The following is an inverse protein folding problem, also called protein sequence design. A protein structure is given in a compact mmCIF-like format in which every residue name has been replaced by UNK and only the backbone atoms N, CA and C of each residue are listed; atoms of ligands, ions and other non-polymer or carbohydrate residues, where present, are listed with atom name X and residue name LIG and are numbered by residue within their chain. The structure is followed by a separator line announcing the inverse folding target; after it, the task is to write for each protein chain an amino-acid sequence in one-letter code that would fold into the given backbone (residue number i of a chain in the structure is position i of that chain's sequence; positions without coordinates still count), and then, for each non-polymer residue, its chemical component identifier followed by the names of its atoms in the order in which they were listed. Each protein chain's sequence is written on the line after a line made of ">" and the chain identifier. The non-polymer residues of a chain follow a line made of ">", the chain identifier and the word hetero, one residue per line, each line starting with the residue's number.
data_IF_139927767372
#
_entry.id   IF_139927767372
#
_cell.length_a   1.000
_cell.length_b   1.000
_cell.length_c   1.000
_cell.angle_alpha   90.00
_cell.angle_beta   90.00
_cell.angle_gamma   90.00
#
_symmetry.space_group_name_H-M   'P 1'
#
loop_
_entity.id
_entity.type
_entity.pdbx_description
1 polymer ?
#
# COMPACT_ATOMS: atom_id res chain seq x y z
N UNK A 1 -6.07 11.79 -10.68
CA UNK A 1 -5.13 11.73 -10.76
C UNK A 1 -3.88 11.00 -10.47
N UNK A 2 -2.30 11.22 -10.20
CA UNK A 2 -1.08 10.11 -10.24
C UNK A 2 -0.67 10.61 -9.32
N UNK A 3 -0.86 9.08 -8.24
CA UNK A 3 -0.20 8.92 -7.11
C UNK A 3 0.92 8.33 -7.18
N UNK A 4 2.28 8.70 -5.79
CA UNK A 4 3.01 8.03 -5.81
C UNK A 4 3.02 7.32 -4.76
N UNK A 5 3.07 6.07 -4.93
CA UNK A 5 3.41 5.05 -3.70
C UNK A 5 4.28 4.21 -3.67
N UNK A 6 4.55 4.88 -2.28
CA UNK A 6 6.15 4.98 -1.67
C UNK A 6 5.80 3.74 -0.50
N UNK A 7 6.80 2.59 -0.53
CA UNK A 7 6.66 1.71 0.17
C UNK A 7 8.16 1.48 1.01
N UNK A 8 8.12 1.25 2.31
CA UNK A 8 9.55 1.22 3.13
C UNK A 8 9.85 -0.13 2.80
N UNK A 9 11.16 -0.18 2.71
CA UNK A 9 12.46 -1.53 2.67
C UNK A 9 12.20 -2.38 3.39
N UNK A 10 11.91 -3.75 3.15
CA UNK A 10 11.49 -4.90 4.09
C UNK A 10 12.49 -5.66 4.39
N UNK A 11 13.94 -5.44 3.77
CA UNK A 11 15.41 -6.67 3.91
C UNK A 11 16.22 -5.82 3.36
N UNK A 12 17.24 -6.42 4.25
CA UNK A 12 18.76 -5.97 3.48
C UNK A 12 18.90 -5.28 1.73
N UNK A 13 18.29 -6.39 1.29
CA UNK A 13 18.32 -6.40 -0.55
C UNK A 13 17.60 -4.96 -0.53
N UNK A 14 16.51 -4.10 0.16
CA UNK A 14 15.73 -2.98 -0.74
C UNK A 14 16.24 -2.07 0.25
N UNK A 15 16.78 -2.47 0.99
CA UNK A 15 17.51 -1.02 2.30
C UNK A 15 18.94 -0.58 0.99
N UNK A 16 19.21 -1.63 0.08
CA UNK A 16 20.12 -0.91 -0.98
C UNK A 16 19.52 0.08 -1.95
N UNK A 17 18.10 0.29 -2.27
CA UNK A 17 17.66 0.35 -3.16
C UNK A 17 16.55 1.70 -2.65
N UNK A 18 16.98 1.82 -1.41
CA UNK A 18 16.13 2.88 -0.67
C UNK A 18 14.30 2.58 -0.90
N UNK A 19 13.64 3.26 -0.45
CA UNK A 19 12.09 3.46 -0.84
C UNK A 19 11.36 3.19 -1.93
N UNK A 20 10.83 1.92 -2.22
CA UNK A 20 10.40 1.86 -3.96
C UNK A 20 9.04 2.67 -4.18
N UNK A 21 9.26 2.78 -5.00
CA UNK A 21 8.18 4.05 -5.60
C UNK A 21 7.37 3.25 -6.68
N UNK A 22 5.84 3.00 -6.62
CA UNK A 22 5.04 3.18 -8.02
C UNK A 22 4.47 4.40 -8.48
N UNK A 23 3.99 4.70 -9.36
CA UNK A 23 2.79 5.81 -10.09
C UNK A 23 1.49 4.63 -10.03
N UNK A 24 1.01 5.34 -9.80
CA UNK A 24 -1.01 4.93 -9.61
C UNK A 24 -1.93 5.69 -10.20
N UNK A 25 -2.31 5.81 -11.36
CA UNK A 25 -3.75 6.81 -11.86
C UNK A 25 -4.84 6.33 -11.19
N UNK A 26 -5.14 7.51 -10.14
CA UNK A 26 -6.69 7.32 -9.44
C UNK A 26 -7.49 7.83 -10.12
N UNK A 27 -8.52 7.42 -10.55
CA UNK A 27 -9.71 7.95 -11.09
C UNK A 27 -10.62 8.67 -10.49
N UNK A 28 -11.43 9.25 -10.88
CA UNK A 28 -12.23 10.54 -9.82
C UNK A 28 -13.65 9.46 -9.07
N UNK A 29 -13.55 8.27 -9.86
CA UNK A 29 -14.71 7.44 -9.05
C UNK A 29 -13.95 5.88 -8.14
N UNK A 30 -12.93 6.32 -8.09
CA UNK A 30 -12.16 5.24 -7.50
C UNK A 30 -12.14 5.07 -6.00
N UNK A 31 -12.73 3.98 -5.36
CA UNK A 31 -13.10 3.97 -3.99
C UNK A 31 -11.58 3.53 -3.43
N UNK A 32 -11.85 3.47 -1.80
CA UNK A 32 -10.31 2.69 -1.43
C UNK A 32 -10.37 1.72 -1.66
N UNK A 33 -11.36 1.02 -1.64
CA UNK A 33 -11.32 -0.41 -2.43
C UNK A 33 -10.61 -1.04 -4.21
N UNK A 34 -10.76 0.27 -4.58
CA UNK A 34 -10.37 -0.42 -5.55
C UNK A 34 -8.88 0.38 -5.93
N UNK A 35 -8.46 1.40 -4.86
CA UNK A 35 -6.73 1.59 -4.31
C UNK A 35 -5.92 0.02 -3.97
N UNK A 36 -6.73 -0.42 -3.38
CA UNK A 36 -6.23 -1.34 -2.19
C UNK A 36 -6.25 -2.79 -3.09
N UNK A 37 -6.57 -2.96 -4.92
CA UNK A 37 -6.98 -4.05 -4.99
C UNK A 37 -5.96 -3.76 -6.52
N UNK A 38 -5.84 -2.55 -7.02
CA UNK A 38 -4.65 -1.98 -8.22
C UNK A 38 -3.21 -2.28 -7.42
N UNK A 39 -3.03 -2.07 -6.17
CA UNK A 39 -1.71 -2.56 -5.58
C UNK A 39 -1.13 -3.92 -5.30
N UNK A 40 -2.51 -4.20 -4.91
CA UNK A 40 -1.99 -5.63 -4.99
C UNK A 40 -1.99 -6.69 -6.20
N UNK A 41 -2.63 -6.08 -7.25
CA UNK A 41 -2.60 -6.66 -8.33
C UNK A 41 -0.97 -5.95 -8.99
N UNK A 42 -0.91 -5.18 -8.98
CA UNK A 42 0.91 -4.72 -9.55
C UNK A 42 1.91 -5.44 -9.07
N UNK A 43 1.62 -6.72 -8.25
CA UNK A 43 2.71 -7.17 -6.89
C UNK A 43 4.33 -6.56 -6.57
N UNK A 44 3.78 -4.88 -6.23
CA UNK A 44 4.92 -4.26 -5.65
C UNK A 44 4.65 -4.91 -4.35
N UNK A 45 4.02 -5.49 -3.25
CA UNK A 45 4.23 -5.25 -2.29
C UNK A 45 5.20 -7.29 -1.43
N UNK A 46 6.06 -6.76 -1.19
CA UNK A 46 7.04 -8.25 -0.57
C UNK A 46 7.02 -7.78 0.48
N UNK A 47 6.63 -9.46 1.43
CA UNK A 47 6.12 -9.20 2.89
C UNK A 47 7.73 -10.74 3.26
N UNK A 48 7.73 -10.35 4.17
CA UNK A 48 9.22 -10.79 5.32
C UNK A 48 8.23 -11.91 6.81
N UNK A 49 9.26 -12.78 7.24
CA UNK A 49 8.72 -13.28 8.15
C UNK A 49 8.59 -12.25 9.92
N UNK A 50 9.21 -10.98 9.76
CA UNK A 50 9.48 -10.23 10.23
C UNK A 50 8.48 -8.72 9.94
N UNK A 51 8.19 -9.12 8.70
CA UNK A 51 6.92 -7.87 8.24
C UNK A 51 5.81 -8.07 7.31
N UNK A 52 4.92 -8.73 8.14
CA UNK A 52 3.94 -9.30 7.83
C UNK A 52 1.95 -8.53 7.64
N UNK A 53 2.68 -7.36 7.81
CA UNK A 53 1.28 -6.55 7.51
C UNK A 53 1.87 -5.50 7.55
N UNK A 54 1.49 -4.67 6.03
CA UNK A 54 1.45 -3.27 5.78
C UNK A 54 0.33 -2.44 6.27
N UNK A 55 1.19 -1.00 6.56
CA UNK A 55 -0.25 0.39 7.05
C UNK A 55 -0.23 0.74 6.05
N UNK A 56 -1.23 1.64 5.06
CA UNK A 56 -1.26 2.46 4.18
C UNK A 56 -1.84 4.07 4.42
N UNK A 57 -1.21 4.31 4.66
CA UNK A 57 -1.56 5.70 5.26
C UNK A 57 -1.50 6.80 4.09
N UNK A 58 -2.29 7.97 4.01
CA UNK A 58 -2.35 9.24 3.40
C UNK A 58 -2.48 10.62 4.19
N UNK A 59 -1.78 11.25 4.17
CA UNK A 59 -1.84 12.48 4.48
C UNK A 59 -1.70 12.45 6.33
N UNK A 60 -1.30 11.38 6.85
CA UNK A 60 -1.15 10.91 8.04
C UNK A 60 -2.27 10.33 9.02
N UNK A 61 -3.06 10.00 8.15
CA UNK A 61 -4.32 9.23 8.12
C UNK A 61 -4.61 8.12 7.20
N UNK A 62 -4.50 7.09 8.49
CA UNK A 62 -4.45 5.18 7.67
C UNK A 62 -6.12 5.20 7.14
N UNK A 63 -5.94 4.51 5.69
CA UNK A 63 -6.50 4.13 5.02
C UNK A 63 -7.07 2.31 4.72
N UNK A 64 -5.96 1.30 5.26
CA UNK A 64 -6.43 0.18 5.29
C UNK A 64 -5.19 -0.07 5.61
N UNK A 65 -4.95 -1.80 5.74
CA UNK A 65 -3.67 -2.56 5.78
C UNK A 65 -4.02 -3.64 5.25
N UNK A 66 -3.03 -4.50 4.92
CA UNK A 66 -2.80 -5.13 4.01
C UNK A 66 -1.78 -5.96 5.12
N UNK A 67 -2.46 -7.38 5.47
CA UNK A 67 -1.65 -8.23 6.40
C UNK A 67 -1.55 -9.39 4.76
N UNK A 68 -0.19 -10.12 4.86
CA UNK A 68 0.34 -11.75 5.08
C UNK A 68 -0.29 -12.72 5.71
N UNK A 69 -1.25 -13.88 4.93
CA UNK A 69 -1.57 -14.51 5.73
C UNK A 69 -1.05 -15.74 6.04
N UNK A 70 0.39 -15.82 5.53
CA UNK A 70 1.37 -17.08 5.58
C UNK A 70 2.71 -16.61 5.06
N UNK A 71 3.75 -17.67 5.94
CA UNK A 71 4.99 -17.33 5.34
C UNK A 71 5.82 -18.21 4.39
N UNK A 72 4.12 -19.57 4.00
CA UNK A 72 4.50 -20.13 2.78
C UNK A 72 3.89 -19.63 1.92
N UNK A 73 2.63 -19.21 1.65
CA UNK A 73 2.01 -18.83 0.22
C UNK A 73 2.01 -17.47 0.27
N UNK A 74 2.69 -16.33 0.93
CA UNK A 74 2.75 -15.06 0.57
C UNK A 74 1.38 -14.04 -0.23
N UNK A 75 0.28 -14.77 0.41
CA UNK A 75 -0.99 -14.38 -0.01
C UNK A 75 -0.97 -13.09 1.14
N UNK A 76 -1.92 -12.13 -0.24
CA UNK A 76 -1.73 -10.79 0.32
C UNK A 76 -3.21 -10.57 0.67
N UNK A 77 -3.60 -10.13 1.64
CA UNK A 77 -5.34 -9.80 1.94
C UNK A 77 -5.46 -8.55 1.90
N UNK A 78 -6.03 -7.93 2.02
CA UNK A 78 -6.41 -6.19 2.48
C UNK A 78 -7.62 -6.07 3.41
N UNK A 79 -7.39 -5.36 4.15
CA UNK A 79 -8.67 -4.94 5.36
C UNK A 79 -9.01 -3.40 5.15
N UNK A 80 -10.19 -3.24 4.76
CA UNK A 80 -10.41 -1.67 4.21
C UNK A 80 -10.95 -0.90 5.58
N UNK A 81 -10.49 -0.29 6.08
CA UNK A 81 -11.23 0.96 7.10
C UNK A 81 -11.88 1.96 7.05
N UNK A 82 -11.66 2.67 5.74
CA UNK A 82 -12.45 3.36 4.85
C UNK A 82 -13.27 3.26 3.72
N UNK A 83 -14.54 3.39 3.78
CA UNK A 83 -15.46 3.41 2.55
C UNK A 83 -15.79 4.62 2.22
N UNK A 84 -15.78 5.01 0.90
CA UNK A 84 -15.24 5.90 0.02
C UNK A 84 -14.85 6.03 -0.94
N UNK A 85 -14.74 7.21 -2.13
CA UNK A 85 -13.72 7.58 -3.03
C UNK A 85 -12.14 7.61 -2.25
N UNK A 86 -11.36 7.52 -2.99
CA UNK A 86 -9.83 7.30 -2.59
C UNK A 86 -9.56 9.12 -2.84
N UNK A 87 -9.86 9.45 -3.24
CA UNK A 87 -9.46 11.03 -3.79
C UNK A 87 -9.94 12.34 -2.33
N UNK A 88 -10.71 11.66 -1.52
CA UNK A 88 -11.36 12.02 -0.08
C UNK A 88 -10.41 12.17 0.59
N UNK A 89 -9.56 11.13 0.69
CA UNK A 89 -8.43 10.50 1.49
C UNK A 89 -6.87 11.04 1.35
N UNK A 90 -6.42 10.75 0.10
CA UNK A 90 -5.31 11.32 -0.11
C UNK A 90 -5.11 12.17 -0.77
N UNK A 91 -5.11 13.60 0.08
CA UNK A 91 -4.56 15.16 0.37
C UNK A 91 -2.96 15.20 -0.42
N UNK A 92 -3.20 15.20 -1.22
CA UNK A 92 -1.40 14.87 -1.73
C UNK A 92 -1.20 13.68 -3.14
N UNK A 93 -0.18 13.69 -3.80
CA UNK A 93 -0.06 12.81 -4.79
C UNK A 93 0.79 11.83 -4.25
N UNK A 94 0.39 11.59 -3.10
CA UNK A 94 1.31 10.54 -1.79
C UNK A 94 0.32 10.01 -1.58
N UNK A 95 1.16 8.23 -1.34
CA UNK A 95 0.39 7.27 -0.66
C UNK A 95 1.82 6.50 0.20
N UNK A 96 1.88 6.11 1.27
CA UNK A 96 2.63 5.74 2.60
C UNK A 96 2.32 4.14 2.63
N UNK A 97 3.50 3.54 2.49
CA UNK A 97 3.00 1.63 2.84
C UNK A 97 3.96 1.75 3.57
N UNK A 98 3.61 1.56 5.35
CA UNK A 98 4.50 1.42 6.31
C UNK A 98 4.20 -0.45 6.93
N UNK A 99 5.94 -0.65 7.09
CA UNK A 99 5.44 -1.61 8.04
C UNK A 99 4.71 -1.78 9.41
N UNK A 100 4.13 -2.26 9.86
CA UNK A 100 3.33 -2.60 11.63
C UNK A 100 4.57 -2.75 12.38
#
# INVERSE_FOLDING_TARGET
>A
MNINVIRQACCAQDDSLGPLSLNVELKENFTIQDLARSIGEAKFLQFSGTHNIIYVWASGTKLFSIPALGVNNNNVEYFVEKTGLAMSFVKGNSVEYLWA
#
